data_IF_791418517904
#
_entry.id   IF_791418517904
#
_cell.length_a   1.000
_cell.length_b   1.000
_cell.length_c   1.000
_cell.angle_alpha   90.00
_cell.angle_beta   90.00
_cell.angle_gamma   90.00
#
_symmetry.space_group_name_H-M   'P 1'
#
loop_
_entity.id
_entity.type
_entity.pdbx_description
1 polymer ?
#
# COMPACT_ATOMS: atom_id res chain seq x y z
N UNK A 1 24.82 -29.68 4.41
CA UNK A 1 24.36 -28.52 5.12
C UNK A 1 23.91 -27.50 4.76
N UNK A 2 24.06 -27.36 2.94
CA UNK A 2 23.71 -25.65 2.54
C UNK A 2 22.39 -26.10 2.64
N UNK A 3 21.95 -26.74 2.65
CA UNK A 3 20.03 -26.77 3.01
C UNK A 3 19.33 -25.94 4.08
N UNK A 4 20.40 -26.28 5.04
CA UNK A 4 19.75 -25.42 6.43
C UNK A 4 20.69 -23.48 6.21
N UNK A 5 21.46 -23.73 5.83
CA UNK A 5 22.22 -22.71 5.60
C UNK A 5 21.25 -21.79 4.87
N UNK A 6 20.83 -22.46 3.43
CA UNK A 6 19.82 -21.45 2.34
C UNK A 6 18.17 -21.01 3.00
N UNK A 7 17.99 -21.95 3.84
CA UNK A 7 16.74 -21.43 4.53
C UNK A 7 17.21 -20.50 5.67
N UNK A 8 18.48 -20.63 6.33
CA UNK A 8 18.55 -19.29 7.32
C UNK A 8 18.84 -18.17 6.34
N UNK A 9 19.26 -18.13 5.28
CA UNK A 9 19.88 -17.00 4.16
C UNK A 9 18.22 -16.32 3.96
N UNK A 10 17.21 -17.75 3.42
CA UNK A 10 16.04 -17.09 3.57
C UNK A 10 15.18 -15.92 4.27
N UNK A 11 15.08 -16.75 5.52
CA UNK A 11 14.61 -15.81 6.71
C UNK A 11 15.43 -14.59 6.81
N UNK A 12 16.73 -14.12 6.59
CA UNK A 12 17.42 -12.88 6.76
C UNK A 12 16.85 -11.84 5.83
N UNK A 13 16.61 -12.76 4.34
CA UNK A 13 15.91 -12.15 3.16
C UNK A 13 14.39 -11.82 3.57
N UNK A 14 14.02 -12.71 4.32
CA UNK A 14 12.48 -12.61 4.35
C UNK A 14 11.98 -11.42 4.68
N UNK A 15 12.79 -10.49 5.82
CA UNK A 15 12.61 -9.64 6.12
C UNK A 15 12.45 -8.46 5.03
N UNK A 16 13.14 -8.18 4.17
CA UNK A 16 13.07 -7.46 3.29
C UNK A 16 11.71 -8.14 2.23
N UNK A 17 12.20 -8.84 2.00
CA UNK A 17 10.49 -9.93 1.15
C UNK A 17 9.35 -9.22 1.62
N UNK A 18 9.46 -9.18 2.98
CA UNK A 18 8.23 -9.24 3.53
C UNK A 18 7.47 -7.93 3.09
N UNK A 19 8.45 -7.15 3.39
CA UNK A 19 7.80 -5.83 2.88
C UNK A 19 7.49 -5.61 1.96
N UNK A 20 8.79 -6.36 1.00
CA UNK A 20 7.96 -5.97 -1.08
C UNK A 20 7.26 -6.88 -0.90
N UNK A 21 6.59 -7.82 -0.66
CA UNK A 21 5.10 -8.90 -0.58
C UNK A 21 4.07 -7.82 -0.57
N UNK A 22 4.15 -7.19 1.46
CA UNK A 22 3.49 -6.74 2.51
C UNK A 22 2.87 -5.53 0.55
N UNK A 23 3.81 -4.57 0.25
CA UNK A 23 3.75 -3.44 -0.15
C UNK A 23 3.11 -4.10 -1.57
N UNK A 24 3.23 -5.31 -2.43
CA UNK A 24 2.83 -5.24 -3.90
C UNK A 24 1.28 -5.83 -2.91
N UNK A 25 0.76 -6.79 -2.40
CA UNK A 25 -0.09 -7.29 -1.43
C UNK A 25 -0.95 -5.95 -1.75
N UNK A 26 -0.85 -4.82 -0.48
CA UNK A 26 -1.43 -3.83 -0.64
C UNK A 26 -1.77 -2.74 -1.70
N UNK A 27 -1.12 -2.57 -3.03
CA UNK A 27 -0.98 -1.79 -3.93
C UNK A 27 -2.47 -2.66 -4.95
N UNK A 28 -2.25 -4.35 -4.73
CA UNK A 28 -3.09 -5.23 -5.39
C UNK A 28 -4.21 -4.90 -4.91
N UNK A 29 -4.42 -5.09 -3.45
CA UNK A 29 -5.46 -4.60 -2.91
C UNK A 29 -6.07 -3.09 -2.97
N UNK A 30 -5.81 -1.94 -3.20
CA UNK A 30 -5.75 -0.60 -3.50
C UNK A 30 -6.50 -0.98 -4.92
N UNK A 31 -5.97 -1.42 -5.84
CA UNK A 31 -6.54 -1.65 -7.14
C UNK A 31 -7.90 -2.16 -7.55
N UNK A 32 -7.74 -3.55 -6.88
CA UNK A 32 -9.01 -3.77 -6.79
C UNK A 32 -10.44 -3.33 -6.24
N UNK A 33 -10.11 -2.56 -4.71
CA UNK A 33 -11.22 -1.79 -4.37
C UNK A 33 -11.40 -0.20 -5.54
N UNK A 34 -10.41 0.17 -6.12
CA UNK A 34 -10.67 1.23 -6.71
C UNK A 34 -11.24 0.77 -8.03
N UNK A 35 -11.14 -0.61 -8.51
CA UNK A 35 -11.82 -0.90 -9.76
C UNK A 35 -13.20 -1.07 -9.76
N UNK A 36 -13.84 -1.34 -8.11
CA UNK A 36 -14.63 -1.17 -8.01
C UNK A 36 -15.40 0.10 -7.82
N UNK A 37 -14.76 1.32 -7.50
CA UNK A 37 -14.94 2.54 -6.85
C UNK A 37 -14.14 3.19 -7.99
N UNK A 38 -14.96 3.41 -9.05
CA UNK A 38 -14.11 4.04 -10.25
C UNK A 38 -14.12 5.57 -9.97
N UNK A 39 -14.90 5.93 -9.18
CA UNK A 39 -15.59 7.41 -8.44
C UNK A 39 -14.56 7.86 -7.68
N UNK A 40 -13.99 6.88 -6.75
CA UNK A 40 -12.94 7.14 -5.96
C UNK A 40 -14.16 7.18 -4.47
N UNK A 41 -13.43 7.95 -3.33
CA UNK A 41 -14.12 7.55 -2.06
C UNK A 41 -14.01 9.02 -1.65
N UNK A 42 -14.69 9.98 -0.89
CA UNK A 42 -14.51 10.62 -0.20
C UNK A 42 -14.23 10.94 1.03
N UNK A 43 -13.41 11.48 1.34
CA UNK A 43 -12.70 11.31 2.33
C UNK A 43 -13.07 10.83 4.07
N UNK A 44 -14.43 11.10 3.93
CA UNK A 44 -14.75 10.96 4.98
C UNK A 44 -15.75 9.78 5.14
N UNK A 45 -16.03 9.45 3.82
CA UNK A 45 -16.79 7.82 3.58
C UNK A 45 -16.70 6.95 4.60
N UNK A 46 -17.29 6.20 5.31
CA UNK A 46 -17.07 4.96 6.22
C UNK A 46 -16.77 3.43 5.31
N UNK A 47 -17.25 4.29 3.59
CA UNK A 47 -16.46 2.89 2.26
C UNK A 47 -14.64 3.51 2.02
N UNK A 48 -14.57 4.68 2.40
CA UNK A 48 -13.18 4.71 2.45
C UNK A 48 -11.87 4.08 3.63
N UNK A 49 -12.90 3.55 4.22
CA UNK A 49 -12.11 2.73 5.50
C UNK A 49 -11.05 1.65 5.09
N UNK A 50 -11.08 0.77 4.46
CA UNK A 50 -10.21 -0.26 4.01
C UNK A 50 -9.40 0.60 3.21
N UNK A 51 -9.36 1.73 2.37
CA UNK A 51 -8.07 2.08 1.65
C UNK A 51 -7.62 3.01 2.90
N UNK A 52 -7.64 3.50 3.79
CA UNK A 52 -7.34 4.02 5.29
C UNK A 52 -6.52 2.82 5.79
N UNK A 53 -6.46 1.91 6.30
CA UNK A 53 -6.18 1.06 6.95
C UNK A 53 -5.59 0.13 6.24
N UNK A 54 -5.17 0.48 5.00
CA UNK A 54 -4.02 0.07 4.05
C UNK A 54 -2.84 0.78 4.29
N UNK A 55 -3.69 2.26 4.54
CA UNK A 55 -2.44 3.08 4.49
C UNK A 55 -1.60 2.97 6.28
N UNK A 56 -2.60 3.18 6.80
CA UNK A 56 -2.20 2.70 8.40
C UNK A 56 -1.46 1.52 8.46
N UNK A 57 -1.66 0.33 7.71
CA UNK A 57 -0.63 -0.71 7.71
C UNK A 57 0.62 -0.42 7.21
N UNK A 58 0.59 0.01 6.13
CA UNK A 58 1.83 0.79 5.10
C UNK A 58 2.70 1.40 6.02
N UNK A 59 1.80 2.51 6.70
CA UNK A 59 2.75 3.33 7.79
C UNK A 59 3.75 2.57 8.94
N UNK A 60 2.71 2.28 9.62
CA UNK A 60 3.54 1.05 10.19
C UNK A 60 4.61 0.35 10.58
N UNK A 61 4.48 -0.55 9.00
CA UNK A 61 5.83 -1.48 8.51
C UNK A 61 6.82 -0.83 8.22
N UNK A 62 6.82 0.67 7.51
CA UNK A 62 7.85 1.27 6.99
C UNK A 62 7.66 2.79 6.77
N UNK A 63 6.74 3.54 7.58
CA UNK A 63 6.33 5.00 7.55
C UNK A 63 5.56 5.53 6.20
N UNK A 64 5.81 6.93 6.26
CA UNK A 64 5.57 7.66 5.00
C UNK A 64 5.86 7.04 3.65
N UNK A 65 7.53 6.73 4.01
CA UNK A 65 8.39 6.64 2.82
C UNK A 65 7.53 5.40 2.20
N UNK A 66 7.45 4.13 2.60
CA UNK A 66 6.52 2.93 2.42
C UNK A 66 5.61 3.25 1.78
N UNK A 67 4.49 4.38 2.44
CA UNK A 67 3.13 4.43 1.54
C UNK A 67 3.44 5.77 0.50
N UNK A 68 4.53 6.44 0.15
CA UNK A 68 5.31 6.48 -0.93
C UNK A 68 5.09 5.79 -2.04
N UNK A 69 5.89 4.56 -1.89
CA UNK A 69 6.32 3.89 -3.00
C UNK A 69 4.95 3.12 -3.39
N UNK A 70 4.38 2.76 -2.57
CA UNK A 70 2.82 2.07 -2.41
C UNK A 70 1.89 3.18 -3.28
N UNK A 71 2.16 4.22 -3.25
CA UNK A 71 1.27 5.50 -4.04
C UNK A 71 1.70 5.45 -5.03
N UNK A 72 3.19 5.47 -5.62
CA UNK A 72 3.93 5.39 -6.88
C UNK A 72 3.97 4.34 -7.74
N UNK A 73 3.18 3.05 -7.36
CA UNK A 73 3.33 1.66 -7.91
C UNK A 73 1.34 2.29 -7.83
N UNK A 74 0.95 2.31 -7.55
CA UNK A 74 -0.91 2.30 -7.33
C UNK A 74 -0.99 3.74 -8.58
N UNK A 75 -0.19 4.35 -8.65
CA UNK A 75 -0.41 5.47 -9.84
C UNK A 75 -0.18 5.12 -11.24
N UNK A 76 0.87 4.16 -11.31
CA UNK A 76 1.62 3.71 -12.57
C UNK A 76 0.22 2.64 -13.12
N UNK A 77 -0.71 1.98 -11.97
CA UNK A 77 -1.41 0.77 -12.14
C UNK A 77 -2.86 1.34 -12.10
N UNK A 78 -3.05 2.53 -11.86
CA UNK A 78 -4.74 2.52 -11.45
C UNK A 78 -5.01 2.26 -12.30
N UNK A 79 -6.51 1.75 -12.24
CA UNK A 79 -7.92 1.46 -12.85
C UNK A 79 -8.64 2.27 -13.32
N UNK A 80 -8.71 3.79 -13.07
CA UNK A 80 -8.86 4.95 -13.77
C UNK A 80 -8.15 6.31 -13.66
N UNK A 81 -8.66 7.29 -14.25
CA UNK A 81 -7.85 8.44 -14.11
C UNK A 81 -8.71 9.31 -12.63
N UNK A 82 -7.63 9.88 -12.51
CA UNK A 82 -7.81 10.68 -11.14
C UNK A 82 -7.52 10.07 -9.59
N UNK A 83 -7.78 8.68 -9.72
CA UNK A 83 -7.18 7.66 -8.86
C UNK A 83 -6.52 7.91 -7.67
N UNK A 84 -5.22 8.09 -8.34
CA UNK A 84 -4.21 8.30 -7.72
C UNK A 84 -4.16 9.90 -6.78
N UNK A 85 -4.33 10.37 -7.24
CA UNK A 85 -4.71 11.64 -6.94
C UNK A 85 -6.08 11.20 -5.12
N UNK A 86 -6.89 10.44 -5.56
CA UNK A 86 -8.11 10.09 -4.61
C UNK A 86 -7.59 9.62 -3.56
N UNK A 87 -6.66 8.83 -3.81
CA UNK A 87 -5.42 8.41 -3.11
C UNK A 87 -4.89 8.74 -1.30
N UNK A 88 -4.77 10.03 -2.11
CA UNK A 88 -3.75 10.83 -1.85
C UNK A 88 -4.59 11.71 -0.98
N UNK A 89 -5.83 12.01 -0.83
CA UNK A 89 -6.63 12.47 -0.26
C UNK A 89 -7.14 11.64 1.06
N UNK A 90 -7.64 10.77 0.29
CA UNK A 90 -8.14 9.50 1.15
C UNK A 90 -6.98 9.54 2.42
N UNK A 91 -5.80 9.21 2.08
CA UNK A 91 -4.63 9.09 3.12
C UNK A 91 -4.26 10.20 3.81
N UNK A 92 -4.33 11.70 3.81
CA UNK A 92 -4.03 12.40 4.67
C UNK A 92 -4.45 12.24 5.79
N UNK A 93 -3.64 12.43 6.85
CA UNK A 93 -3.06 12.66 7.68
C UNK A 93 -2.78 11.32 8.52
N UNK A 94 -3.07 10.53 7.61
CA UNK A 94 -1.82 8.96 8.28
C UNK A 94 -0.45 9.23 8.36
N UNK A 95 0.54 9.36 9.48
CA UNK A 95 1.74 9.06 9.29
C UNK A 95 2.13 10.13 8.83
N UNK A 96 1.80 11.32 9.10
CA UNK A 96 2.42 12.62 8.64
C UNK A 96 1.86 12.79 6.71
N UNK A 97 1.13 11.96 6.06
CA UNK A 97 0.80 12.31 4.88
C UNK A 97 0.11 13.44 4.50
N UNK A 98 0.46 13.93 3.80
CA UNK A 98 -0.24 15.16 3.26
C UNK A 98 -0.88 15.06 2.17
N UNK A 99 -2.05 15.40 2.29
CA UNK A 99 -3.15 14.75 0.89
C UNK A 99 -3.33 16.40 -0.05
#
# INVERSE_FOLDING_TARGET
MGFLDSIFKRKSQAKEENVDEMLIDCVKELVMIYSRNPGGFLMDSPSAEPVKAIGRKLNEAGGKDLMLRAHGIFSANAPGPGLARNLEMVWDGIGGWCG
#
